data_IF_594236948041
#
_entry.id   IF_594236948041
#
_cell.length_a   1.000
_cell.length_b   1.000
_cell.length_c   1.000
_cell.angle_alpha   90.00
_cell.angle_beta   90.00
_cell.angle_gamma   90.00
#
_symmetry.space_group_name_H-M   'P 1'
#
loop_
_entity.id
_entity.type
_entity.pdbx_description
1 polymer ?
#
# COMPACT_ATOMS: atom_id res chain seq x y z
N UNK A 1 -24.26 -9.14 -10.71
CA UNK A 1 -25.30 -8.19 -10.78
C UNK A 1 -24.94 -6.66 -11.23
N UNK A 2 -25.15 -5.77 -12.38
CA UNK A 2 -24.81 -4.66 -13.05
C UNK A 2 -24.90 -3.40 -11.91
N UNK A 3 -24.09 -2.47 -11.78
CA UNK A 3 -24.04 -1.74 -11.13
C UNK A 3 -23.51 -0.39 -12.16
N UNK A 4 -23.54 1.24 -11.70
CA UNK A 4 -23.50 2.41 -11.97
C UNK A 4 -22.83 2.77 -11.21
N UNK A 5 -21.26 3.09 -11.31
CA UNK A 5 -19.95 3.94 -10.72
C UNK A 5 -20.41 4.89 -10.53
N UNK A 6 -20.58 5.45 -8.92
CA UNK A 6 -20.64 6.75 -8.28
C UNK A 6 -19.43 7.65 -8.38
N UNK A 7 -18.65 6.63 -8.02
CA UNK A 7 -16.99 7.22 -7.21
C UNK A 7 -16.05 6.19 -7.53
N UNK A 8 -14.48 6.19 -8.39
CA UNK A 8 -14.10 5.68 -8.35
C UNK A 8 -13.64 4.35 -7.49
N UNK A 9 -13.30 3.66 -8.28
CA UNK A 9 -13.17 2.10 -7.12
C UNK A 9 -11.86 0.86 -8.22
N UNK A 10 -11.01 0.20 -7.15
CA UNK A 10 -10.29 -0.42 -8.01
C UNK A 10 -10.74 -2.26 -7.45
N UNK A 11 -10.90 -3.03 -8.41
CA UNK A 11 -11.48 -4.10 -8.36
C UNK A 11 -11.05 -5.16 -9.62
N UNK A 12 -9.90 -6.47 -8.86
CA UNK A 12 -9.56 -7.30 -9.47
C UNK A 12 -7.98 -6.80 -10.18
N UNK A 13 -7.65 -5.46 -9.79
CA UNK A 13 -6.46 -4.90 -10.74
C UNK A 13 -7.00 -3.80 -12.23
N UNK A 14 -8.20 -3.68 -12.11
CA UNK A 14 -8.97 -2.79 -13.01
C UNK A 14 -9.57 -1.68 -12.39
N UNK A 15 -9.12 -0.32 -12.69
CA UNK A 15 -9.77 0.88 -11.75
C UNK A 15 -11.09 1.32 -12.79
N UNK A 16 -12.19 1.39 -12.11
CA UNK A 16 -13.37 1.54 -12.85
C UNK A 16 -13.93 3.10 -12.34
N UNK A 17 -14.42 4.12 -13.71
CA UNK A 17 -14.41 5.19 -13.15
C UNK A 17 -15.59 5.67 -13.00
N UNK A 18 -16.16 7.01 -12.20
CA UNK A 18 -17.41 7.47 -11.59
C UNK A 18 -18.18 7.76 -13.33
N UNK A 19 -19.17 7.64 -13.40
CA UNK A 19 -20.42 7.34 -14.21
C UNK A 19 -20.62 6.06 -15.43
N UNK A 20 -19.31 5.09 -15.03
CA UNK A 20 -19.29 3.40 -15.70
C UNK A 20 -20.54 2.71 -15.41
N UNK A 21 -21.00 1.74 -16.27
CA UNK A 21 -21.54 0.72 -15.92
C UNK A 21 -21.17 -0.43 -15.92
N UNK A 22 -20.96 -0.70 -14.65
CA UNK A 22 -20.12 -2.27 -14.66
C UNK A 22 -20.67 -3.51 -14.30
N UNK A 23 -20.69 -4.81 -14.46
CA UNK A 23 -21.19 -5.69 -14.38
C UNK A 23 -20.43 -6.54 -13.25
N UNK A 24 -20.62 -6.70 -12.40
CA UNK A 24 -19.79 -7.28 -11.06
C UNK A 24 -20.38 -8.50 -9.89
N UNK A 25 -19.48 -9.28 -9.61
CA UNK A 25 -19.93 -10.19 -8.71
C UNK A 25 -21.27 -10.26 -7.53
N UNK A 26 -22.10 -10.39 -7.47
CA UNK A 26 -23.31 -9.90 -6.78
C UNK A 26 -22.82 -9.62 -5.30
N UNK A 27 -21.97 -10.22 -4.29
CA UNK A 27 -21.77 -9.72 -3.45
C UNK A 27 -20.18 -8.63 -3.15
N UNK A 28 -19.57 -8.06 -4.74
CA UNK A 28 -19.22 -6.93 -4.79
C UNK A 28 -19.81 -5.84 -5.14
N UNK A 29 -20.98 -5.88 -6.12
CA UNK A 29 -21.82 -5.32 -6.25
C UNK A 29 -22.36 -4.63 -5.12
N UNK A 30 -23.00 -5.41 -4.42
CA UNK A 30 -23.42 -4.91 -2.55
C UNK A 30 -22.50 -4.24 -2.30
N UNK A 31 -21.13 -4.66 -1.94
CA UNK A 31 -20.29 -4.00 -1.20
C UNK A 31 -19.58 -2.70 -1.45
N UNK A 32 -19.54 -2.21 -3.09
CA UNK A 32 -19.38 -1.08 -3.62
C UNK A 32 -20.83 -0.24 -3.44
N UNK A 33 -22.20 -0.35 -3.97
CA UNK A 33 -23.39 -0.18 -3.45
C UNK A 33 -23.52 0.70 -1.84
N UNK A 34 -23.27 -0.54 -1.13
CA UNK A 34 -23.10 -0.06 0.68
C UNK A 34 -22.42 0.78 1.30
N UNK A 35 -21.12 1.36 0.41
CA UNK A 35 -20.48 1.94 0.24
C UNK A 35 -20.33 3.50 -0.21
N UNK A 36 -21.57 3.57 -0.72
CA UNK A 36 -21.65 4.31 -1.71
C UNK A 36 -20.39 4.71 -3.27
N UNK A 37 -20.20 3.30 -3.62
CA UNK A 37 -19.16 3.90 -4.93
C UNK A 37 -20.10 3.41 -5.94
N UNK A 38 -21.25 2.97 -6.09
CA UNK A 38 -21.77 2.32 -6.82
C UNK A 38 -23.77 2.34 -6.75
N UNK A 39 -24.32 2.72 -7.93
CA UNK A 39 -25.76 2.38 -7.91
C UNK A 39 -26.13 1.05 -8.29
N UNK A 40 -27.40 0.49 -7.84
CA UNK A 40 -27.85 -0.82 -8.45
C UNK A 40 -28.28 -0.69 -9.69
N UNK A 41 -28.26 -1.34 -10.47
CA UNK A 41 -28.35 -1.82 -11.67
C UNK A 41 -29.35 -2.79 -11.71
N UNK A 42 -30.36 -3.19 -12.63
CA UNK A 42 -31.42 -4.52 -12.29
C UNK A 42 -30.52 -5.52 -13.54
N UNK A 43 -30.40 -6.88 -13.50
CA UNK A 43 -30.80 -7.91 -13.23
C UNK A 43 -29.87 -9.05 -13.00
N UNK A 44 -30.37 -9.77 -12.08
CA UNK A 44 -29.09 -11.38 -11.31
C UNK A 44 -27.81 -11.20 -11.05
N UNK A 45 -27.96 -11.78 -10.09
CA UNK A 45 -27.98 -13.16 -9.43
C UNK A 45 -27.28 -14.41 -9.65
N UNK A 46 -26.47 -15.37 -9.63
CA UNK A 46 -25.82 -15.48 -8.08
C UNK A 46 -24.24 -15.73 -8.38
N UNK A 47 -23.50 -16.38 -7.46
CA UNK A 47 -23.80 -16.98 -6.08
C UNK A 47 -22.09 -17.22 -5.26
N UNK A 48 -21.51 -18.20 -4.82
CA UNK A 48 -20.67 -17.82 -4.11
C UNK A 48 -18.96 -18.45 -4.18
N UNK A 49 -18.28 -17.93 -3.98
CA UNK A 49 -16.73 -18.48 -3.86
C UNK A 49 -16.44 -17.22 -2.44
N UNK A 50 -15.22 -17.98 -1.69
CA UNK A 50 -15.25 -17.30 -0.32
C UNK A 50 -14.80 -15.92 -0.02
N UNK A 51 -15.06 -15.08 0.88
CA UNK A 51 -14.62 -14.16 1.02
C UNK A 51 -12.89 -14.20 1.35
N UNK A 52 -12.15 -13.41 0.85
CA UNK A 52 -11.07 -12.47 1.30
C UNK A 52 -12.02 -11.26 1.65
N UNK A 53 -11.47 -10.64 3.26
CA UNK A 53 -11.86 -9.29 3.64
C UNK A 53 -11.38 -8.26 2.67
N UNK A 54 -12.68 -7.80 2.18
CA UNK A 54 -12.51 -6.46 1.67
C UNK A 54 -12.40 -5.26 3.02
N UNK A 55 -11.16 -5.29 3.42
CA UNK A 55 -10.61 -4.37 4.58
C UNK A 55 -11.15 -2.71 3.94
N UNK A 56 -11.41 -2.14 5.20
CA UNK A 56 -11.60 -1.01 4.92
C UNK A 56 -10.78 0.09 4.75
N UNK A 57 -10.16 0.43 3.38
CA UNK A 57 -9.66 1.82 2.97
C UNK A 57 -10.13 2.53 3.29
N UNK A 58 -10.49 3.36 4.40
CA UNK A 58 -10.79 4.61 4.62
C UNK A 58 -10.31 5.33 3.80
N UNK A 59 -10.57 7.07 4.14
CA UNK A 59 -9.76 7.98 3.50
C UNK A 59 -8.62 8.32 4.11
N UNK A 60 -7.74 7.33 4.49
CA UNK A 60 -6.12 8.01 4.81
C UNK A 60 -5.55 8.21 4.05
N UNK A 61 -5.75 9.77 4.09
CA UNK A 61 -4.25 10.52 3.35
C UNK A 61 -3.03 9.61 2.75
N UNK A 62 -2.92 8.52 1.47
CA UNK A 62 -2.35 8.11 0.91
C UNK A 62 -0.80 8.50 1.03
N UNK A 63 0.59 8.37 0.61
CA UNK A 63 2.10 9.21 0.23
C UNK A 63 2.25 9.45 -1.04
N UNK A 64 2.57 10.50 -0.81
CA UNK A 64 2.76 11.14 -2.28
C UNK A 64 4.02 9.84 -3.15
N UNK A 65 4.49 9.28 -2.93
CA UNK A 65 5.59 8.45 -3.61
C UNK A 65 5.94 7.31 -2.53
N UNK A 66 6.05 6.15 -2.78
CA UNK A 66 6.42 4.92 -2.07
C UNK A 66 7.10 4.46 -2.82
N UNK A 67 8.37 3.16 -1.67
CA UNK A 67 8.85 2.34 -2.58
C UNK A 67 9.28 0.81 -1.67
N UNK A 68 9.17 -0.20 -2.01
CA UNK A 68 9.47 -1.14 -1.17
C UNK A 68 10.26 -1.91 -1.38
N UNK A 69 11.22 -2.86 -0.44
CA UNK A 69 12.40 -3.05 -0.66
C UNK A 69 12.17 -4.95 0.01
N UNK A 70 11.82 -6.07 -0.76
CA UNK A 70 11.80 -7.29 -0.07
C UNK A 70 13.12 -7.70 0.51
N UNK A 71 12.86 -8.38 1.48
CA UNK A 71 14.36 -9.06 2.06
C UNK A 71 14.07 -10.60 2.02
N UNK A 72 13.07 -11.18 2.74
CA UNK A 72 12.24 -12.79 1.96
C UNK A 72 11.01 -12.37 2.16
N UNK A 73 10.64 -13.38 2.01
CA UNK A 73 9.10 -13.78 1.61
C UNK A 73 8.42 -12.93 3.06
N UNK A 74 8.93 -13.34 4.19
CA UNK A 74 8.23 -12.96 5.30
C UNK A 74 8.46 -11.42 5.70
N UNK A 75 9.48 -10.66 4.88
CA UNK A 75 10.02 -9.47 5.36
C UNK A 75 10.16 -8.28 4.66
N UNK A 76 9.75 -7.21 4.48
CA UNK A 76 10.24 -5.93 2.94
C UNK A 76 10.10 -4.79 4.38
N UNK A 77 11.07 -4.03 3.50
CA UNK A 77 11.50 -2.35 4.47
C UNK A 77 10.15 -1.56 3.24
N UNK A 78 10.04 -0.73 3.82
CA UNK A 78 9.20 0.47 2.83
C UNK A 78 9.78 1.84 3.02
N UNK A 79 9.88 2.59 2.10
CA UNK A 79 10.13 3.96 2.50
C UNK A 79 8.72 4.79 1.66
N UNK A 80 8.08 6.03 2.19
CA UNK A 80 7.21 5.94 2.28
C UNK A 80 7.63 7.72 2.77
N UNK A 81 7.13 8.68 1.51
CA UNK A 81 7.23 10.09 1.31
C UNK A 81 5.64 10.53 1.58
N UNK A 82 5.08 11.16 2.31
CA UNK A 82 3.66 11.88 2.79
C UNK A 82 3.69 13.38 2.98
N UNK A 83 3.36 13.92 2.05
CA UNK A 83 2.77 15.74 1.99
C UNK A 83 2.83 16.36 3.61
N UNK A 84 2.61 17.53 3.73
CA UNK A 84 2.04 18.27 4.54
C UNK A 84 1.18 17.93 5.44
N UNK A 85 0.60 17.84 6.39
CA UNK A 85 -0.45 17.78 7.50
C UNK A 85 -0.76 16.37 8.24
N UNK A 86 -1.70 15.97 8.72
CA UNK A 86 -1.92 15.12 9.79
C UNK A 86 -1.45 15.30 10.96
N UNK A 87 -0.26 14.78 11.56
CA UNK A 87 0.77 15.43 12.12
C UNK A 87 2.20 16.43 12.50
N UNK A 88 2.02 16.65 11.25
CA UNK A 88 3.37 17.00 10.41
C UNK A 88 2.55 18.58 9.93
N UNK A 89 3.45 19.63 9.73
CA UNK A 89 2.58 20.84 8.98
C UNK A 89 3.97 20.99 7.96
N UNK A 90 4.66 20.23 7.45
CA UNK A 90 5.82 19.46 6.78
C UNK A 90 5.34 18.69 6.19
N UNK A 91 5.79 18.11 5.11
CA UNK A 91 6.21 16.85 4.38
C UNK A 91 7.08 15.84 4.96
N UNK A 92 6.72 14.63 5.18
CA UNK A 92 7.45 13.70 6.12
C UNK A 92 7.50 12.41 5.64
N UNK A 93 8.62 11.95 5.67
CA UNK A 93 9.61 10.44 5.37
C UNK A 93 9.54 9.37 6.32
N UNK A 94 8.76 8.34 6.35
CA UNK A 94 8.80 7.13 6.88
C UNK A 94 9.60 6.27 6.28
N UNK A 95 10.38 5.29 7.07
CA UNK A 95 10.81 4.06 7.14
C UNK A 95 10.19 3.35 8.28
N UNK A 96 9.20 2.25 6.87
CA UNK A 96 8.28 0.76 7.79
C UNK A 96 9.03 -0.12 7.46
N UNK A 97 9.22 -0.75 8.12
CA UNK A 97 9.18 -2.34 8.32
C UNK A 97 8.25 -3.18 8.35
N UNK A 98 7.80 -4.15 7.31
CA UNK A 98 6.53 -5.14 7.44
C UNK A 98 7.20 -6.49 7.66
N UNK A 99 6.65 -7.36 8.74
CA UNK A 99 7.68 -8.66 9.00
C UNK A 99 6.06 -9.18 9.11
N UNK A 100 6.36 -10.83 8.46
CA UNK A 100 5.25 -11.77 9.15
C UNK A 100 5.46 -12.68 10.70
N UNK A 101 4.39 -12.54 11.16
CA UNK A 101 4.89 -13.70 12.66
C UNK A 101 4.20 -15.26 12.14
N UNK A 102 4.69 -15.93 13.36
CA UNK A 102 4.71 -17.31 13.30
C UNK A 102 3.64 -18.00 13.28
N UNK A 103 1.98 -16.40 13.64
CA UNK A 103 0.67 -16.66 12.88
C UNK A 103 0.16 -16.36 11.54
N UNK A 104 1.08 -16.27 10.87
CA UNK A 104 0.91 -15.87 9.30
C UNK A 104 0.91 -14.33 9.45
N UNK A 105 0.47 -13.41 10.56
CA UNK A 105 -0.27 -12.16 10.36
C UNK A 105 1.06 -11.26 9.94
N UNK A 106 0.71 -10.01 9.32
CA UNK A 106 1.69 -8.97 9.16
C UNK A 106 1.86 -7.60 10.53
N UNK A 107 2.69 -7.75 11.07
CA UNK A 107 2.84 -7.11 11.94
C UNK A 107 3.99 -5.41 11.04
N UNK A 108 3.95 -4.02 11.12
CA UNK A 108 4.93 -3.38 10.95
C UNK A 108 5.43 -2.52 12.05
N UNK A 109 6.25 -2.01 11.70
CA UNK A 109 7.00 -1.02 12.79
C UNK A 109 7.78 0.34 11.65
N UNK A 110 7.07 1.44 12.40
CA UNK A 110 7.44 2.99 11.56
C UNK A 110 7.62 3.56 11.87
N UNK A 111 9.31 4.13 11.74
CA UNK A 111 10.06 4.99 12.20
C UNK A 111 10.35 6.48 11.21
N UNK A 112 9.98 7.29 11.77
CA UNK A 112 9.82 9.15 11.20
C UNK A 112 11.42 9.49 10.88
N UNK A 113 11.91 9.47 9.56
CA UNK A 113 13.28 9.66 9.34
C UNK A 113 13.14 11.26 9.26
N UNK A 114 14.28 12.11 9.73
CA UNK A 114 14.49 13.08 9.40
C UNK A 114 14.29 13.68 8.25
N UNK A 115 14.96 15.26 7.77
CA UNK A 115 14.54 15.77 6.97
C UNK A 115 15.56 16.58 6.24
N UNK A 116 15.74 17.47 5.56
CA UNK A 116 16.50 18.42 5.27
C UNK A 116 17.96 18.04 5.01
N UNK A 117 19.23 18.45 5.06
CA UNK A 117 19.79 18.48 5.26
C UNK A 117 20.53 16.95 6.09
N UNK A 118 20.05 16.65 7.03
CA UNK A 118 20.51 15.55 7.88
C UNK A 118 20.05 13.94 6.90
N UNK A 119 18.86 14.50 6.30
CA UNK A 119 18.42 13.42 5.55
C UNK A 119 19.57 13.22 4.67
N UNK A 120 19.85 14.60 4.07
CA UNK A 120 20.78 13.85 2.88
C UNK A 120 22.55 13.67 3.33
N UNK A 121 22.69 13.93 4.61
CA UNK A 121 23.90 12.85 5.54
C UNK A 121 23.44 11.55 5.34
N UNK A 122 22.20 11.50 6.21
CA UNK A 122 21.60 9.76 6.21
C UNK A 122 22.20 8.86 5.12
N UNK A 123 21.96 9.80 3.71
CA UNK A 123 21.87 8.58 2.60
C UNK A 123 23.02 8.71 2.18
N UNK A 124 24.28 9.46 2.79
CA UNK A 124 25.40 9.48 2.21
C UNK A 124 25.92 8.36 3.40
N UNK A 125 25.43 8.26 4.89
CA UNK A 125 25.96 7.16 5.32
C UNK A 125 25.44 5.64 5.03
N UNK A 126 24.35 5.66 4.08
CA UNK A 126 23.93 4.76 4.04
C UNK A 126 24.91 4.09 2.75
N UNK A 127 24.83 4.55 1.83
CA UNK A 127 25.84 4.58 0.26
C UNK A 127 27.14 4.42 0.73
N UNK A 128 27.78 4.92 2.36
CA UNK A 128 29.04 4.68 2.64
C UNK A 128 28.87 3.23 2.99
N UNK A 129 28.24 2.91 4.19
CA UNK A 129 28.19 1.59 4.60
C UNK A 129 27.98 0.57 3.77
N UNK A 130 26.89 0.59 2.33
CA UNK A 130 26.82 -0.16 1.10
C UNK A 130 28.78 -0.63 0.42
N UNK A 131 29.28 0.31 0.40
CA UNK A 131 30.39 0.31 0.23
C UNK A 131 31.24 -0.53 1.02
N UNK A 132 31.41 -0.41 1.91
CA UNK A 132 32.00 -1.06 3.13
C UNK A 132 31.50 -2.75 3.16
N UNK A 133 30.31 -3.22 2.57
CA UNK A 133 29.41 -4.49 2.52
C UNK A 133 30.17 -4.90 1.12
N UNK A 134 30.67 -4.33 0.35
CA UNK A 134 30.88 -4.58 -0.70
C UNK A 134 32.61 -5.00 -1.02
N UNK A 135 33.57 -4.44 0.07
CA UNK A 135 35.03 -5.11 0.50
C UNK A 135 34.95 -6.36 1.27
N UNK A 136 34.36 -6.21 1.88
CA UNK A 136 34.30 -7.78 2.77
C UNK A 136 34.10 -8.61 2.20
N UNK A 137 32.96 -8.60 1.55
CA UNK A 137 32.37 -9.36 0.15
C UNK A 137 33.13 -9.90 -0.53
N UNK A 138 34.15 -9.21 -0.97
CA UNK A 138 35.31 -9.53 -1.68
C UNK A 138 36.45 -10.19 -0.95
N UNK A 139 36.64 -9.75 -0.01
CA UNK A 139 38.12 -9.58 0.69
C UNK A 139 37.79 -11.58 1.52
N UNK A 140 36.81 -12.26 1.70
CA UNK A 140 36.29 -13.56 1.67
C UNK A 140 35.85 -14.49 0.57
N UNK A 141 36.82 -13.45 -0.22
CA UNK A 141 37.11 -14.79 -1.78
C UNK A 141 38.50 -14.70 -2.15
N UNK A 142 39.45 -14.24 -1.42
CA UNK A 142 40.94 -14.52 -1.82
C UNK A 142 41.48 -15.48 -0.22
#
# INVERSE_FOLDING_TARGET
MKIKVTGNFLYEGEEYEKGEVVELPDSIARSVIDKGYGERTEETSEEKTPPEEIKKVGEGRKPEWKRKVWISEDRNLSISVWPRGGKFDSPSLTLEENRRDDSGNWKSNRIYLPTGSTLVALSEHLKSAWNELQKMKSEEKE
#
